data_IF_130807452680
#
_entry.id   IF_130807452680
#
_cell.length_a   1.000
_cell.length_b   1.000
_cell.length_c   1.000
_cell.angle_alpha   90.00
_cell.angle_beta   90.00
_cell.angle_gamma   90.00
#
_symmetry.space_group_name_H-M   'P 1'
#
loop_
_entity.id
_entity.type
_entity.pdbx_description
1 polymer ?
#
# COMPACT_ATOMS: atom_id res chain seq x y z
N UNK A 1 9.02 35.62 53.74
CA UNK A 1 8.92 33.88 54.67
C UNK A 1 7.47 33.61 55.35
N UNK A 2 6.42 32.40 54.94
CA UNK A 2 6.55 31.26 53.78
C UNK A 2 5.49 31.55 53.33
N UNK A 3 5.03 31.70 51.71
CA UNK A 3 4.20 31.06 50.97
C UNK A 3 4.47 29.22 50.70
N UNK A 4 3.00 28.92 51.73
CA UNK A 4 2.88 27.42 51.45
C UNK A 4 1.87 26.86 50.23
N UNK A 5 3.34 26.20 49.59
CA UNK A 5 2.97 25.25 48.80
C UNK A 5 1.38 24.40 48.72
N UNK A 6 0.74 24.66 48.09
CA UNK A 6 -1.05 23.57 48.02
C UNK A 6 -0.74 23.30 46.77
N UNK A 7 0.09 22.30 46.42
CA UNK A 7 -0.14 21.68 44.63
C UNK A 7 -1.57 20.43 45.24
N UNK A 8 -2.52 20.83 45.22
CA UNK A 8 -3.60 19.73 45.46
C UNK A 8 -4.44 20.17 44.25
N UNK A 9 -5.00 19.48 43.19
CA UNK A 9 -6.45 19.31 42.03
C UNK A 9 -5.46 19.83 41.10
N UNK A 10 -4.00 19.41 40.78
CA UNK A 10 -3.87 19.13 38.74
C UNK A 10 -3.86 17.48 39.44
N UNK A 11 -5.46 16.73 39.84
CA UNK A 11 -6.25 15.32 39.88
C UNK A 11 -6.14 15.55 37.96
N UNK A 12 -5.33 14.86 37.65
CA UNK A 12 -5.69 13.67 36.87
C UNK A 12 -6.93 13.86 35.90
N UNK A 13 -6.84 14.99 34.81
CA UNK A 13 -7.52 14.69 33.81
C UNK A 13 -6.95 13.27 33.15
N UNK A 14 -7.48 12.32 33.52
CA UNK A 14 -7.46 11.04 32.82
C UNK A 14 -8.23 11.61 31.47
N UNK A 15 -7.40 12.03 30.47
CA UNK A 15 -7.33 11.72 29.21
C UNK A 15 -6.64 10.18 29.47
N UNK A 16 -7.80 9.25 29.46
CA UNK A 16 -8.26 8.20 28.63
C UNK A 16 -8.25 8.98 27.37
N UNK A 17 -7.97 9.26 26.75
CA UNK A 17 -7.78 8.81 25.28
C UNK A 17 -7.75 7.41 25.19
N UNK A 18 -9.12 6.73 25.06
CA UNK A 18 -9.37 5.30 24.63
C UNK A 18 -8.75 5.56 23.36
N UNK A 19 -7.81 4.82 22.80
CA UNK A 19 -7.21 4.50 21.26
C UNK A 19 -8.28 3.89 21.04
N UNK A 20 -9.37 4.81 20.49
CA UNK A 20 -9.83 4.72 19.24
C UNK A 20 -9.08 3.85 18.48
N UNK A 21 -8.24 3.18 18.34
CA UNK A 21 -7.76 1.91 17.59
C UNK A 21 -9.23 2.58 16.77
N UNK A 22 -8.92 2.76 15.02
CA UNK A 22 -10.28 2.55 13.72
C UNK A 22 -10.90 1.29 14.31
N UNK A 23 -12.36 0.61 14.40
CA UNK A 23 -13.06 -0.42 14.85
C UNK A 23 -12.51 -1.54 14.06
N UNK A 24 -11.79 -2.32 14.91
CA UNK A 24 -11.71 -3.66 14.24
C UNK A 24 -12.53 -3.96 13.34
N UNK A 25 -12.26 -4.25 12.16
CA UNK A 25 -13.12 -4.74 11.01
C UNK A 25 -13.57 -6.07 11.84
N UNK A 26 -14.57 -5.89 12.35
CA UNK A 26 -15.79 -6.75 13.54
C UNK A 26 -16.26 -7.81 12.51
N UNK A 27 -15.75 -8.63 11.74
CA UNK A 27 -16.12 -9.58 11.16
C UNK A 27 -17.08 -10.61 11.64
N UNK A 28 -18.84 -10.46 11.74
CA UNK A 28 -19.47 -11.58 12.05
C UNK A 28 -19.63 -11.88 10.77
N UNK A 29 -18.66 -12.95 10.17
CA UNK A 29 -19.10 -14.19 8.99
C UNK A 29 -18.71 -14.23 8.07
N UNK A 30 -17.47 -12.96 7.40
CA UNK A 30 -16.78 -13.50 6.00
C UNK A 30 -16.53 -14.72 5.77
N UNK A 31 -16.69 -15.68 4.79
CA UNK A 31 -16.28 -16.66 4.89
C UNK A 31 -15.16 -16.78 3.62
N UNK A 32 -13.93 -17.06 4.20
CA UNK A 32 -12.82 -16.78 3.08
C UNK A 32 -13.06 -16.90 1.38
N UNK A 33 -12.78 -16.26 0.98
CA UNK A 33 -13.15 -16.68 -1.03
C UNK A 33 -12.15 -17.86 -0.90
N UNK A 34 -12.08 -18.43 -1.92
CA UNK A 34 -11.58 -19.47 -2.42
C UNK A 34 -10.46 -18.78 -3.33
N UNK A 35 -9.62 -17.77 -3.24
CA UNK A 35 -8.89 -17.42 -4.38
C UNK A 35 -7.98 -18.10 -4.76
N UNK A 36 -7.66 -18.44 -6.14
CA UNK A 36 -6.92 -19.12 -6.89
C UNK A 36 -5.93 -18.20 -7.48
N UNK A 37 -4.92 -17.91 -6.63
CA UNK A 37 -3.66 -16.78 -6.33
C UNK A 37 -2.92 -16.98 -7.79
N UNK A 38 -2.86 -17.88 -8.21
CA UNK A 38 -1.87 -18.32 -8.97
C UNK A 38 -2.49 -18.30 -10.75
N UNK A 39 -4.17 -18.38 -10.80
CA UNK A 39 -4.74 -18.17 -12.07
C UNK A 39 -4.89 -16.82 -13.05
N UNK A 40 -4.53 -16.54 -13.94
CA UNK A 40 -4.68 -15.76 -14.50
C UNK A 40 -5.97 -14.87 -14.13
N UNK A 41 -5.77 -13.77 -13.35
CA UNK A 41 -6.67 -12.50 -13.14
C UNK A 41 -7.55 -12.05 -14.51
N UNK A 42 -9.02 -11.97 -14.15
CA UNK A 42 -9.97 -11.44 -15.17
C UNK A 42 -10.03 -10.64 -15.85
N UNK A 43 -8.86 -9.64 -15.64
CA UNK A 43 -8.70 -8.50 -15.80
C UNK A 43 -7.26 -8.66 -17.10
N UNK A 44 -6.32 -9.44 -17.00
CA UNK A 44 -5.71 -9.54 -17.85
C UNK A 44 -6.11 -10.40 -19.06
N UNK A 45 -7.35 -11.18 -18.88
CA UNK A 45 -7.41 -12.40 -19.87
C UNK A 45 -8.11 -11.80 -21.00
N UNK A 46 -8.44 -10.41 -21.13
CA UNK A 46 -8.73 -10.33 -22.30
C UNK A 46 -7.90 -9.23 -23.29
N UNK A 47 -6.83 -8.41 -22.15
CA UNK A 47 -5.49 -7.71 -22.98
C UNK A 47 -4.47 -8.31 -23.31
N UNK A 48 -3.95 -9.30 -22.67
CA UNK A 48 -2.76 -9.89 -22.71
C UNK A 48 -1.72 -8.85 -21.82
N UNK A 49 -2.40 -8.39 -21.29
CA UNK A 49 -1.34 -7.43 -20.27
C UNK A 49 -0.72 -8.46 -19.08
N UNK A 50 0.38 -7.98 -18.84
CA UNK A 50 1.09 -8.41 -17.53
C UNK A 50 0.52 -8.27 -15.86
N UNK A 51 0.01 -6.78 -15.87
CA UNK A 51 -0.76 -6.25 -14.85
C UNK A 51 -1.98 -5.87 -14.84
N UNK A 52 -2.73 -5.53 -13.40
CA UNK A 52 -3.74 -4.84 -13.92
C UNK A 52 -3.93 -3.90 -12.96
N UNK A 53 -4.59 -2.84 -13.44
CA UNK A 53 -4.93 -1.54 -12.69
C UNK A 53 -6.49 -1.57 -12.12
N UNK A 54 -7.38 -2.43 -12.31
CA UNK A 54 -9.08 -2.36 -12.02
C UNK A 54 -8.65 -4.26 -11.91
N UNK A 55 -9.24 -4.23 -10.80
CA UNK A 55 -9.64 -5.66 -10.56
C UNK A 55 -10.88 -5.95 -9.41
N UNK A 56 -11.79 -6.45 -9.96
CA UNK A 56 -12.92 -7.19 -9.13
C UNK A 56 -13.21 -8.05 -8.85
N UNK A 57 -11.98 -8.86 -9.14
CA UNK A 57 -11.48 -9.98 -8.13
C UNK A 57 -10.73 -9.66 -6.93
N UNK A 58 -10.24 -9.11 -6.38
CA UNK A 58 -9.07 -8.21 -5.53
C UNK A 58 -9.79 -8.60 -4.12
N UNK A 59 -8.85 -9.79 -3.28
CA UNK A 59 -9.29 -9.84 -2.33
C UNK A 59 -9.30 -8.73 -1.19
N UNK A 60 -10.02 -7.82 -1.75
CA UNK A 60 -9.77 -6.67 -0.03
C UNK A 60 -9.73 -7.11 0.97
N UNK A 61 -10.82 -8.31 1.58
CA UNK A 61 -10.93 -8.29 3.11
C UNK A 61 -9.63 -8.73 3.48
N UNK A 62 -9.39 -10.24 2.33
CA UNK A 62 -7.97 -11.19 3.29
C UNK A 62 -6.92 -10.41 2.84
N UNK A 63 -6.68 -9.25 2.31
CA UNK A 63 -5.26 -8.26 2.23
C UNK A 63 -5.44 -7.75 3.90
N UNK A 64 -6.09 -7.10 4.18
CA UNK A 64 -6.66 -6.15 5.02
C UNK A 64 -6.69 -6.79 6.25
N UNK A 65 -7.05 -7.86 6.53
CA UNK A 65 -6.73 -8.69 7.58
C UNK A 65 -5.42 -9.34 7.15
N UNK A 66 -4.90 -9.42 6.26
CA UNK A 66 -3.77 -10.36 6.94
C UNK A 66 -2.73 -9.14 7.37
N UNK A 67 -2.57 -8.00 6.68
CA UNK A 67 -1.82 -6.51 7.19
C UNK A 67 -2.54 -6.18 8.69
N UNK A 68 -3.29 -6.40 9.51
CA UNK A 68 -3.90 -6.03 10.64
C UNK A 68 -2.86 -7.30 11.59
N UNK A 69 -3.19 -8.78 11.01
CA UNK A 69 -2.71 -9.52 12.10
C UNK A 69 -1.02 -10.20 11.88
N UNK A 70 -0.40 -9.63 11.08
CA UNK A 70 0.65 -9.56 10.79
C UNK A 70 1.52 -8.03 11.00
N UNK A 71 0.50 -6.95 11.22
CA UNK A 71 1.02 -5.58 11.62
C UNK A 71 2.42 -5.10 11.89
N UNK A 72 3.21 -5.40 12.49
CA UNK A 72 4.58 -5.31 12.94
C UNK A 72 5.59 -5.76 12.01
N UNK A 73 5.45 -7.28 11.54
CA UNK A 73 6.21 -7.45 10.27
C UNK A 73 6.03 -6.35 8.87
N UNK A 74 4.59 -6.15 8.68
CA UNK A 74 4.34 -5.78 7.54
C UNK A 74 5.00 -4.07 7.57
N UNK A 75 4.85 -3.57 8.51
CA UNK A 75 5.14 -2.48 8.84
C UNK A 75 6.45 -1.94 8.63
N UNK A 76 7.55 -2.94 9.18
CA UNK A 76 8.67 -2.88 8.81
C UNK A 76 8.75 -3.43 7.35
N UNK A 77 8.44 -3.93 6.61
CA UNK A 77 8.38 -4.47 5.10
C UNK A 77 8.57 -3.28 4.27
N UNK A 78 7.22 -1.86 4.76
CA UNK A 78 7.08 -0.92 4.42
C UNK A 78 8.08 0.50 4.28
N UNK A 79 8.36 0.29 5.87
CA UNK A 79 9.30 1.26 6.36
C UNK A 79 10.52 1.42 5.25
N UNK A 80 11.29 0.16 4.89
CA UNK A 80 12.02 0.04 3.93
C UNK A 80 11.53 0.83 2.44
N UNK A 81 10.56 1.07 2.30
CA UNK A 81 10.36 1.67 0.91
C UNK A 81 9.88 3.39 0.55
N UNK A 82 10.08 4.11 2.02
CA UNK A 82 9.60 5.02 1.96
C UNK A 82 10.60 6.00 1.26
N UNK A 83 11.69 5.78 0.43
CA UNK A 83 12.92 6.32 -0.53
C UNK A 83 12.46 5.82 -1.75
N UNK A 84 11.93 4.94 -1.91
CA UNK A 84 11.52 5.10 -3.82
C UNK A 84 11.44 6.28 -4.65
N UNK A 85 12.24 6.82 -4.48
CA UNK A 85 11.63 8.48 -5.35
C UNK A 85 12.31 7.96 -6.75
N UNK A 86 11.59 7.69 -7.68
CA UNK A 86 12.30 7.22 -8.69
C UNK A 86 12.81 8.78 -9.13
N UNK A 87 13.09 9.51 -8.71
CA UNK A 87 13.28 10.93 -9.15
C UNK A 87 14.70 10.97 -10.21
N UNK A 88 15.24 9.84 -10.08
CA UNK A 88 16.39 9.13 -11.50
C UNK A 88 16.27 7.66 -11.87
N UNK A 89 15.68 7.20 -12.70
CA UNK A 89 15.30 5.79 -12.88
C UNK A 89 16.67 5.71 -14.21
N UNK A 90 17.22 6.69 -14.67
CA UNK A 90 18.57 7.33 -15.13
C UNK A 90 19.24 7.65 -14.48
N UNK A 91 20.11 7.28 -13.68
CA UNK A 91 21.34 7.85 -12.95
C UNK A 91 22.39 8.65 -13.91
N UNK A 92 22.24 10.04 -14.08
CA UNK A 92 22.37 10.80 -14.94
C UNK A 92 22.11 12.27 -16.33
N UNK A 93 21.12 11.99 -16.12
CA UNK A 93 20.08 12.71 -16.56
C UNK A 93 19.66 14.20 -15.75
N UNK A 94 20.18 15.14 -16.25
CA UNK A 94 19.95 16.63 -15.27
C UNK A 94 19.03 17.36 -16.03
N UNK A 95 18.70 17.22 -17.33
CA UNK A 95 17.07 17.80 -17.93
C UNK A 95 16.76 16.83 -18.90
N UNK A 96 15.15 16.77 -19.07
CA UNK A 96 14.00 16.32 -19.45
C UNK A 96 14.36 16.49 -20.88
N UNK A 97 15.40 17.30 -21.39
CA UNK A 97 15.77 17.67 -22.63
C UNK A 97 16.67 16.64 -23.33
N UNK A 98 17.08 16.04 -22.76
CA UNK A 98 18.26 14.69 -22.65
C UNK A 98 17.58 13.40 -23.64
N UNK A 99 16.05 13.36 -23.57
CA UNK A 99 15.28 11.64 -23.00
C UNK A 99 15.34 11.79 -24.43
N UNK A 100 16.43 10.76 -25.36
CA UNK A 100 15.65 10.54 -26.72
C UNK A 100 14.96 8.84 -26.59
N UNK A 101 13.66 8.71 -26.13
CA UNK A 101 12.90 7.65 -26.14
C UNK A 101 12.76 6.79 -27.20
N UNK A 102 13.61 5.10 -26.81
CA UNK A 102 14.13 4.82 -28.35
C UNK A 102 12.69 4.25 -28.83
N UNK A 103 11.64 4.17 -27.98
CA UNK A 103 10.19 4.25 -28.75
C UNK A 103 9.67 4.95 -28.15
N UNK A 104 8.17 5.23 -28.91
CA UNK A 104 7.22 6.55 -28.74
C UNK A 104 6.60 5.29 -27.76
N UNK A 105 7.03 6.22 -26.21
CA UNK A 105 5.84 5.00 -25.27
C UNK A 105 4.80 6.20 -24.92
N UNK A 106 3.89 4.85 -24.92
CA UNK A 106 2.70 5.77 -23.70
C UNK A 106 3.16 5.45 -21.95
N UNK A 107 3.55 6.74 -21.22
CA UNK A 107 3.68 6.69 -20.15
C UNK A 107 2.27 6.92 -19.38
N UNK A 108 2.14 5.67 -17.94
CA UNK A 108 1.47 5.68 -17.23
C UNK A 108 1.63 5.63 -15.73
N UNK A 109 1.37 6.49 -14.65
CA UNK A 109 1.57 6.09 -13.75
C UNK A 109 0.13 5.67 -12.81
N UNK A 110 0.67 4.25 -12.37
CA UNK A 110 -0.24 4.01 -11.58
C UNK A 110 0.11 2.81 -10.34
N UNK A 111 -1.10 2.00 -9.92
CA UNK A 111 -0.96 1.74 -9.05
C UNK A 111 -1.64 0.09 -8.90
N UNK A 112 -0.95 -0.74 -9.96
CA UNK A 112 -1.50 -2.01 -10.09
C UNK A 112 -2.16 -2.79 -8.64
N UNK A 113 -2.96 -3.82 -8.54
CA UNK A 113 -3.83 -4.50 -8.24
C UNK A 113 -2.72 -5.56 -7.98
N UNK A 114 -2.27 -6.35 -8.92
CA UNK A 114 -2.01 -7.39 -9.43
C UNK A 114 -0.93 -7.37 -10.84
N UNK A 115 0.31 -8.01 -10.50
CA UNK A 115 1.10 -8.14 -11.41
C UNK A 115 1.73 -9.76 -11.52
N UNK A 116 2.34 -10.02 -13.00
CA UNK A 116 3.28 -11.05 -12.73
C UNK A 116 4.65 -10.90 -12.05
N UNK A 117 4.73 -12.20 -11.28
CA UNK A 117 6.64 -11.77 -10.90
C UNK A 117 7.67 -11.97 -11.92
N UNK A 118 8.79 -12.00 -11.50
CA UNK A 118 10.15 -12.51 -12.33
C UNK A 118 10.21 -13.79 -12.63
N UNK A 119 9.20 -14.98 -11.99
CA UNK A 119 9.02 -16.56 -11.88
C UNK A 119 7.88 -16.40 -12.87
N UNK A 120 7.17 -15.64 -13.71
CA UNK A 120 6.12 -16.23 -14.16
C UNK A 120 4.88 -15.90 -13.77
N UNK A 121 4.43 -15.82 -12.74
CA UNK A 121 3.41 -16.57 -11.53
C UNK A 121 2.98 -14.65 -11.05
N UNK A 122 1.90 -14.84 -11.18
CA UNK A 122 0.37 -13.68 -10.82
C UNK A 122 1.14 -13.35 -9.26
N UNK A 123 0.77 -12.57 -8.96
CA UNK A 123 0.80 -11.68 -7.61
C UNK A 123 -0.21 -10.71 -7.45
N UNK A 124 -0.25 -10.29 -6.13
CA UNK A 124 -1.04 -9.20 -5.36
C UNK A 124 -0.50 -8.11 -4.97
N UNK A 125 -0.23 -6.96 -5.29
CA UNK A 125 0.44 -5.89 -4.96
C UNK A 125 -0.47 -5.25 -3.97
N UNK A 126 -0.14 -5.16 -2.82
CA UNK A 126 -0.75 -4.31 -1.65
C UNK A 126 -0.55 -3.11 -1.73
N UNK A 127 -2.22 -2.37 -1.87
CA UNK A 127 -2.24 -1.20 -1.38
C UNK A 127 -2.95 -0.86 -0.62
N UNK A 128 -2.63 -0.32 -0.10
CA UNK A 128 -3.95 -0.31 1.47
C UNK A 128 -3.71 1.31 1.79
N UNK A 129 -4.69 2.07 2.22
CA UNK A 129 -4.76 3.39 2.75
C UNK A 129 -5.86 3.57 3.98
N UNK A 130 -5.49 3.54 5.36
CA UNK A 130 -6.38 4.25 6.00
C UNK A 130 -6.33 5.64 6.85
N UNK A 131 -6.94 5.78 8.01
CA UNK A 131 -6.63 7.14 8.53
C UNK A 131 -5.51 7.50 8.69
N UNK A 132 -4.88 6.57 9.51
CA UNK A 132 -3.40 6.44 10.12
C UNK A 132 -2.54 6.11 9.18
N UNK A 133 -2.14 5.27 8.30
CA UNK A 133 -1.38 4.82 7.46
C UNK A 133 -1.89 4.74 6.15
N UNK A 134 -0.65 5.00 5.26
CA UNK A 134 -0.76 5.01 3.50
C UNK A 134 0.58 3.89 2.88
N UNK A 135 -0.02 2.80 2.97
CA UNK A 135 1.00 1.55 1.94
C UNK A 135 0.68 1.75 0.73
N UNK A 136 1.18 2.87 -0.38
CA UNK A 136 1.47 2.61 -1.97
C UNK A 136 2.62 2.23 -2.72
N UNK A 137 2.80 1.11 -3.03
CA UNK A 137 3.18 0.91 -4.27
C UNK A 137 2.44 1.32 -6.01
N UNK A 138 3.09 2.73 -6.18
CA UNK A 138 2.87 3.51 -7.50
C UNK A 138 4.20 3.26 -8.22
N UNK A 139 3.79 3.07 -9.61
CA UNK A 139 4.99 2.31 -10.45
C UNK A 139 4.60 3.13 -11.86
N UNK A 140 5.59 3.55 -12.09
CA UNK A 140 5.44 4.11 -14.08
C UNK A 140 5.72 3.00 -14.81
N UNK A 141 4.47 3.07 -15.80
CA UNK A 141 4.50 1.60 -16.61
C UNK A 141 4.36 2.59 -17.95
N UNK A 142 5.40 1.85 -18.98
CA UNK A 142 5.84 2.68 -20.36
C UNK A 142 5.17 1.24 -21.00
N UNK A 143 4.55 1.44 -21.97
CA UNK A 143 4.16 0.62 -23.45
C UNK A 143 4.56 1.19 -24.32
N UNK A 144 5.43 0.58 -25.00
CA UNK A 144 6.41 0.23 -26.37
C UNK A 144 5.04 -0.37 -27.18
#
# INVERSE_FOLDING_TARGET
MVLTLSVKVVLVVLVISTANGDPKYQDKGHKPGNHDYNAVPSCAKKTNENFCLEDNEYPDYEVKKAIEEHFAKFDQLYADVLDQGTIDSVDGLKTIKEETYLCPSDTIYGRPLRAINSEGKWRIIVNYEDNYSKYTQTIRIEQC
#
